data_IF_817949013651
#
_entry.id   IF_817949013651
#
_cell.length_a   1.000
_cell.length_b   1.000
_cell.length_c   1.000
_cell.angle_alpha   90.00
_cell.angle_beta   90.00
_cell.angle_gamma   90.00
#
_symmetry.space_group_name_H-M   'P 1'
#
loop_
_entity.id
_entity.type
_entity.pdbx_description
1 polymer ?
#
# COMPACT_ATOMS: atom_id res chain seq x y z
N UNK A 1 6.06 -12.85 -17.78
CA UNK A 1 7.12 -12.52 -16.75
C UNK A 1 6.29 -11.50 -16.15
N UNK A 2 6.46 -11.36 -14.74
CA UNK A 2 5.75 -10.91 -13.72
C UNK A 2 6.71 -9.42 -13.22
N UNK A 3 6.83 -8.59 -12.58
CA UNK A 3 7.48 -8.11 -12.18
C UNK A 3 8.52 -8.13 -11.43
N UNK A 4 8.43 -9.10 -10.16
CA UNK A 4 9.06 -9.50 -9.58
C UNK A 4 9.93 -10.44 -10.06
N UNK A 5 9.70 -11.45 -10.99
CA UNK A 5 10.55 -12.21 -11.83
C UNK A 5 11.68 -11.26 -12.78
N UNK A 6 11.02 -9.96 -13.23
CA UNK A 6 11.89 -9.60 -14.18
C UNK A 6 13.48 -8.85 -13.03
N UNK A 7 12.37 -8.52 -11.85
CA UNK A 7 13.52 -7.70 -10.95
C UNK A 7 14.87 -8.52 -10.38
N UNK A 8 14.41 -9.99 -9.95
CA UNK A 8 15.08 -10.98 -9.97
C UNK A 8 16.05 -11.28 -10.97
N UNK A 9 15.37 -11.55 -12.09
CA UNK A 9 16.37 -11.77 -12.95
C UNK A 9 17.42 -11.16 -13.68
N UNK A 10 17.16 -9.58 -13.76
CA UNK A 10 17.95 -8.80 -14.44
C UNK A 10 18.84 -8.10 -13.70
N UNK A 11 18.15 -7.71 -11.98
CA UNK A 11 18.87 -6.90 -11.18
C UNK A 11 19.53 -8.02 -9.94
N UNK A 12 19.61 -9.19 -10.31
CA UNK A 12 19.83 -9.74 -8.99
C UNK A 12 19.01 -9.49 -7.53
N UNK A 13 18.30 -8.80 -7.50
CA UNK A 13 17.60 -8.60 -6.36
C UNK A 13 16.59 -9.35 -5.67
N UNK A 14 16.43 -9.45 -4.61
CA UNK A 14 15.63 -10.31 -4.10
C UNK A 14 14.37 -9.17 -4.02
N UNK A 15 12.84 -10.40 -4.01
CA UNK A 15 11.66 -9.33 -4.51
C UNK A 15 10.70 -10.48 -3.02
N UNK A 16 10.08 -9.47 -1.91
CA UNK A 16 9.26 -10.31 -1.74
C UNK A 16 7.96 -9.32 -1.99
N UNK A 17 6.50 -10.32 -2.50
CA UNK A 17 5.64 -10.17 -2.57
C UNK A 17 4.44 -9.74 -1.56
N UNK A 18 4.29 -8.31 -1.11
CA UNK A 18 2.91 -8.89 -0.44
C UNK A 18 1.67 -8.77 -0.50
N UNK A 19 0.73 -8.96 0.66
CA UNK A 19 -0.23 -9.23 -0.37
C UNK A 19 -1.06 -7.93 -0.40
N UNK A 20 -2.00 -7.71 -1.31
CA UNK A 20 -2.71 -6.49 -1.71
C UNK A 20 -3.50 -6.16 -0.59
N UNK A 21 -3.41 -4.91 -0.37
CA UNK A 21 -4.34 -4.21 0.53
C UNK A 21 -5.59 -3.36 0.12
N UNK A 22 -6.57 -3.53 0.55
CA UNK A 22 -8.21 -3.44 0.43
C UNK A 22 -8.08 -1.75 0.37
N UNK A 23 -8.05 -1.54 -0.28
CA UNK A 23 -8.62 0.65 -0.72
C UNK A 23 -9.91 0.36 -0.71
N UNK A 24 -10.86 0.95 0.05
CA UNK A 24 -12.18 1.59 -0.26
C UNK A 24 -12.05 3.12 -0.34
N UNK A 25 -12.13 3.28 -2.15
CA UNK A 25 -12.43 4.62 -2.66
C UNK A 25 -13.82 5.30 -2.13
N UNK A 26 -14.05 6.23 -2.50
CA UNK A 26 -15.42 7.03 -1.96
C UNK A 26 -15.92 6.84 -3.93
N UNK A 27 -16.96 6.69 -3.59
CA UNK A 27 -18.09 6.72 -4.63
C UNK A 27 -18.93 8.22 -5.30
N UNK A 28 -19.08 9.38 -3.97
CA UNK A 28 -19.32 10.52 -4.09
C UNK A 28 -18.38 11.62 -3.57
N UNK A 29 -18.48 12.25 -4.46
CA UNK A 29 -17.72 13.70 -3.85
C UNK A 29 -17.67 13.83 -2.83
N UNK A 30 -17.06 14.09 -1.74
CA UNK A 30 -16.77 14.62 -0.65
C UNK A 30 -17.11 12.86 0.55
N UNK A 31 -16.69 11.94 0.19
CA UNK A 31 -16.66 10.73 0.57
C UNK A 31 -15.04 10.48 0.49
N UNK A 32 -14.56 9.78 1.86
CA UNK A 32 -13.63 9.51 2.28
C UNK A 32 -13.02 8.94 1.88
N UNK A 33 -11.52 8.65 1.44
CA UNK A 33 -10.84 7.48 0.97
C UNK A 33 -10.38 6.28 1.91
N UNK A 34 -10.34 5.15 2.19
CA UNK A 34 -9.69 4.38 3.10
C UNK A 34 -8.91 3.33 3.13
N UNK A 35 -7.61 3.10 3.41
CA UNK A 35 -6.31 1.73 3.35
C UNK A 35 -6.49 1.31 4.50
N UNK A 36 -6.76 0.20 4.31
CA UNK A 36 -7.32 -1.03 5.23
C UNK A 36 -6.01 -1.94 5.86
N UNK A 37 -5.51 -1.40 6.98
CA UNK A 37 -4.44 -1.94 7.30
C UNK A 37 -4.06 -3.89 7.93
N UNK A 38 -5.26 -4.68 7.18
CA UNK A 38 -5.70 -5.45 7.25
C UNK A 38 -4.20 -6.36 6.20
N UNK A 39 -3.46 -6.91 7.02
CA UNK A 39 -2.73 -7.72 6.48
C UNK A 39 -3.21 -8.80 6.59
N UNK A 40 -3.11 -9.75 5.48
CA UNK A 40 -3.96 -10.68 5.72
C UNK A 40 -2.62 -11.87 6.92
N UNK A 41 -3.50 -12.14 7.64
CA UNK A 41 -2.28 -12.88 8.44
C UNK A 41 -1.83 -13.96 7.57
N UNK A 42 -0.52 -14.40 7.55
CA UNK A 42 -0.24 -15.25 6.05
C UNK A 42 -0.25 -16.74 7.03
N UNK A 43 -1.30 -17.37 6.75
CA UNK A 43 -1.92 -18.86 7.37
C UNK A 43 -0.70 -20.32 6.61
N UNK A 44 0.22 -19.64 7.31
CA UNK A 44 1.04 -21.43 7.57
C UNK A 44 0.16 -22.42 8.07
N UNK A 45 -0.05 -23.85 6.94
CA UNK A 45 -0.20 -24.60 7.89
C UNK A 45 0.67 -25.47 8.97
N UNK A 46 -0.05 -26.28 9.70
CA UNK A 46 0.29 -25.65 11.20
C UNK A 46 1.53 -26.99 12.04
N UNK A 47 2.06 -26.23 12.52
CA UNK A 47 2.85 -27.16 13.84
C UNK A 47 1.99 -26.59 14.89
N UNK A 48 1.95 -28.65 15.66
CA UNK A 48 1.33 -28.54 16.80
C UNK A 48 1.25 -27.63 18.13
N UNK A 49 0.33 -26.42 18.43
CA UNK A 49 0.74 -26.42 19.88
C UNK A 49 -0.34 -25.30 20.40
N UNK A 50 -1.70 -26.33 21.05
CA UNK A 50 -2.65 -25.99 21.95
C UNK A 50 -2.34 -24.65 22.79
N UNK A 51 -2.60 -23.53 22.25
CA UNK A 51 -2.91 -22.31 23.28
C UNK A 51 -4.10 -21.39 22.57
N UNK A 52 -5.46 -22.02 23.69
CA UNK A 52 -6.58 -21.24 23.62
C UNK A 52 -5.90 -19.15 23.40
N UNK A 53 -6.08 -19.11 22.37
CA UNK A 53 -5.48 -17.37 22.45
C UNK A 53 -7.54 -16.98 22.45
N UNK A 54 -7.55 -16.34 24.03
CA UNK A 54 -9.18 -15.30 23.44
C UNK A 54 -8.45 -14.33 22.60
N UNK A 55 -9.38 -14.41 21.44
CA UNK A 55 -9.39 -13.23 20.66
C UNK A 55 -10.44 -12.16 21.72
N UNK A 56 -9.88 -10.80 21.62
CA UNK A 56 -10.27 -9.60 21.83
C UNK A 56 -11.01 -9.09 21.01
N UNK A 57 -12.08 -8.68 21.31
CA UNK A 57 -13.12 -7.89 19.99
C UNK A 57 -12.45 -6.76 19.61
N UNK A 58 -10.88 -6.09 20.24
CA UNK A 58 -10.34 -5.14 19.92
C UNK A 58 -9.12 -5.42 18.35
N UNK A 59 -9.22 -6.23 17.88
CA UNK A 59 -8.97 -6.11 16.46
C UNK A 59 -9.65 -4.86 15.40
N UNK A 60 -10.28 -3.69 16.08
CA UNK A 60 -9.75 -2.69 15.50
C UNK A 60 -9.44 -2.47 14.01
N UNK A 61 -9.20 -3.09 13.06
CA UNK A 61 -8.76 -2.68 11.89
C UNK A 61 -8.69 -1.54 11.17
N UNK A 62 -7.51 -0.69 11.32
CA UNK A 62 -7.22 0.61 11.66
C UNK A 62 -7.25 1.00 10.44
N UNK A 63 -8.12 1.76 10.17
CA UNK A 63 -8.65 2.34 9.03
C UNK A 63 -7.79 3.89 8.86
N UNK A 64 -7.39 3.99 7.68
CA UNK A 64 -6.01 5.14 7.12
C UNK A 64 -6.67 5.71 6.45
N UNK A 65 -6.94 6.58 6.51
CA UNK A 65 -7.75 7.61 5.45
C UNK A 65 -6.54 8.48 4.75
N UNK A 66 -6.70 8.50 3.09
CA UNK A 66 -5.95 8.84 2.35
C UNK A 66 -6.62 10.39 1.59
N UNK A 67 -5.57 10.97 1.84
CA UNK A 67 -6.01 12.47 1.34
C UNK A 67 -6.43 12.13 -0.59
N UNK A 68 -7.67 12.38 -1.17
CA UNK A 68 -7.98 12.36 -2.34
C UNK A 68 -8.31 13.86 -3.18
N UNK A 69 -8.14 13.76 -4.44
CA UNK A 69 -9.20 14.76 -5.23
C UNK A 69 -9.75 13.83 -6.11
N UNK A 70 -10.91 14.72 -6.90
CA UNK A 70 -11.67 14.50 -7.77
C UNK A 70 -11.16 15.53 -9.17
N UNK A 71 -10.83 14.62 -10.58
CA UNK A 71 -10.47 15.60 -11.27
C UNK A 71 -10.67 14.55 -12.48
N UNK A 72 -11.32 15.60 -13.40
CA UNK A 72 -11.78 14.67 -14.51
C UNK A 72 -12.79 13.54 -14.81
N UNK A 73 -13.93 13.73 -13.56
CA UNK A 73 -14.42 12.67 -12.89
C UNK A 73 -14.04 11.26 -12.42
N UNK A 74 -12.74 10.88 -12.03
CA UNK A 74 -11.64 10.26 -11.98
C UNK A 74 -11.18 10.65 -10.40
N UNK A 75 -11.25 9.77 -9.77
CA UNK A 75 -10.62 9.59 -8.39
C UNK A 75 -8.66 9.67 -8.14
N UNK A 76 -7.97 10.47 -7.93
CA UNK A 76 -6.79 10.59 -7.45
C UNK A 76 -6.63 10.80 -6.10
N UNK A 77 -5.33 9.87 -6.17
CA UNK A 77 -4.54 9.69 -4.58
C UNK A 77 -3.47 10.84 -4.44
N UNK A 78 -3.46 11.68 -3.32
CA UNK A 78 -2.35 12.18 -2.83
C UNK A 78 -0.97 11.20 -2.42
N UNK A 79 -0.02 11.72 -2.97
CA UNK A 79 1.54 10.40 -3.20
C UNK A 79 1.60 9.98 -1.68
N UNK A 80 2.08 11.82 -0.90
CA UNK A 80 2.50 12.14 0.35
C UNK A 80 1.76 11.21 1.27
N UNK A 81 0.36 11.31 1.28
CA UNK A 81 -0.66 10.63 2.42
C UNK A 81 -0.03 8.91 1.65
N UNK A 82 0.35 8.33 0.56
CA UNK A 82 0.60 7.22 0.40
C UNK A 82 1.88 6.67 0.89
N UNK A 83 2.61 7.43 0.65
CA UNK A 83 4.21 7.30 0.93
C UNK A 83 4.56 7.00 2.31
N UNK A 84 3.82 7.92 3.21
CA UNK A 84 3.44 8.18 4.44
C UNK A 84 3.44 7.20 5.51
N UNK A 85 2.30 6.20 4.77
CA UNK A 85 2.05 4.88 4.98
C UNK A 85 2.85 3.70 5.06
N UNK A 86 3.56 3.44 3.52
CA UNK A 86 4.60 2.32 2.73
C UNK A 86 5.76 2.62 3.56
N UNK A 87 6.38 4.08 4.13
CA UNK A 87 6.98 4.04 5.36
C UNK A 87 6.99 3.35 6.59
N UNK A 88 5.86 3.51 7.48
CA UNK A 88 5.52 2.70 8.59
C UNK A 88 5.74 1.34 7.82
N UNK A 89 5.64 0.61 7.08
CA UNK A 89 5.36 -1.23 6.51
C UNK A 89 7.05 -1.25 6.15
N UNK A 90 7.77 -0.28 5.64
CA UNK A 90 9.22 -0.67 4.70
C UNK A 90 9.94 -1.62 6.14
N UNK A 91 10.46 -2.82 5.80
CA UNK A 91 11.36 -3.63 6.67
C UNK A 91 12.44 -3.05 6.79
N UNK A 92 13.44 -2.92 8.05
CA UNK A 92 14.13 -2.38 7.89
C UNK A 92 15.70 -3.28 7.11
N UNK A 93 15.47 -4.44 7.10
CA UNK A 93 16.32 -5.10 5.87
C UNK A 93 16.29 -4.87 4.63
N UNK A 94 15.01 -4.15 4.13
CA UNK A 94 14.76 -4.17 2.79
C UNK A 94 15.20 -2.56 1.99
N UNK A 95 15.89 -2.84 1.19
CA UNK A 95 16.41 -1.77 0.02
C UNK A 95 15.42 -0.90 0.22
N UNK A 96 13.90 -1.22 -0.64
CA UNK A 96 13.04 -0.54 -1.05
C UNK A 96 11.60 -0.97 -0.71
N UNK A 97 10.37 -0.57 -0.48
CA UNK A 97 8.78 -0.94 -0.71
C UNK A 97 8.74 -0.07 -1.76
N UNK A 98 7.90 -0.83 -2.71
CA UNK A 98 6.96 -0.29 -3.34
C UNK A 98 5.56 -0.73 -3.64
N UNK A 99 4.92 0.28 -3.61
CA UNK A 99 3.24 -0.05 -3.81
C UNK A 99 2.88 0.32 -5.21
N UNK A 100 2.23 -0.56 -5.25
CA UNK A 100 1.47 -0.25 -7.35
C UNK A 100 0.02 -0.39 -6.90
N UNK A 101 -0.86 0.52 -7.84
CA UNK A 101 -2.38 1.02 -7.88
C UNK A 101 -2.48 1.02 -8.99
N UNK A 102 -3.83 0.55 -9.60
CA UNK A 102 -4.13 1.38 -10.69
C UNK A 102 -5.21 2.39 -10.65
N UNK A 103 -4.80 3.35 -9.46
CA UNK A 103 -5.66 4.62 -8.88
C UNK A 103 -4.90 5.70 -9.75
N UNK A 104 -5.16 6.74 -10.29
CA UNK A 104 -4.17 8.05 -10.61
C UNK A 104 -4.13 8.35 -9.27
N UNK A 105 -2.52 9.27 -9.60
CA UNK A 105 -2.12 9.73 -8.49
C UNK A 105 -2.00 11.39 -8.82
N UNK A 106 -1.49 12.01 -7.34
CA UNK A 106 -1.41 13.81 -7.95
C UNK A 106 -0.10 14.03 -6.81
N UNK A 107 0.28 14.82 -6.94
CA UNK A 107 1.35 15.22 -5.88
C UNK A 107 1.17 16.76 -5.57
N UNK A 108 0.59 17.69 -6.27
CA UNK A 108 0.37 19.08 -6.24
C UNK A 108 -1.11 19.64 -6.71
N UNK A 109 -1.54 20.30 -6.27
CA UNK A 109 -2.80 20.89 -6.49
C UNK A 109 -2.69 21.27 -8.19
N UNK A 110 -1.58 21.59 -8.63
CA UNK A 110 -1.43 21.53 -10.25
C UNK A 110 -1.58 20.93 -11.03
N UNK A 111 -0.98 19.54 -10.71
CA UNK A 111 -0.72 18.55 -11.46
C UNK A 111 -1.77 17.81 -12.56
N UNK A 112 -1.90 17.47 -13.21
CA UNK A 112 -3.10 16.71 -14.17
C UNK A 112 -3.75 15.13 -13.45
N UNK A 113 -2.03 14.42 -13.34
CA UNK A 113 -1.94 13.24 -13.10
C UNK A 113 -0.35 12.90 -12.53
N UNK A 114 -0.26 12.33 -11.85
CA UNK A 114 1.43 11.60 -11.91
C UNK A 114 1.23 10.12 -12.19
N UNK A 115 2.01 9.49 -12.46
CA UNK A 115 1.87 7.61 -13.15
C UNK A 115 2.96 6.98 -12.23
N UNK A 116 3.83 7.95 -10.94
CA UNK A 116 4.34 7.40 -9.70
C UNK A 116 5.35 8.29 -9.30
N UNK A 117 6.06 8.38 -8.22
CA UNK A 117 6.35 8.83 -7.42
C UNK A 117 7.60 8.16 -6.20
N UNK A 118 8.53 8.46 -6.27
CA UNK A 118 9.91 7.75 -5.31
C UNK A 118 10.01 8.74 -4.55
N UNK A 119 10.49 8.19 -3.48
CA UNK A 119 10.97 9.14 -2.36
C UNK A 119 12.47 8.15 -1.63
N UNK A 120 13.37 8.42 -2.65
CA UNK A 120 14.38 7.55 -2.92
C UNK A 120 15.01 7.62 -0.95
N UNK A 121 15.07 8.76 0.02
CA UNK A 121 15.74 8.73 0.89
C UNK A 121 15.12 8.30 1.78
N UNK A 122 13.37 7.90 1.56
CA UNK A 122 13.08 7.08 2.77
C UNK A 122 12.77 5.67 2.06
N UNK A 123 13.17 5.17 0.55
CA UNK A 123 13.01 4.10 0.25
C UNK A 123 11.81 3.56 0.21
N UNK A 124 11.22 4.37 -0.13
CA UNK A 124 9.60 3.77 -0.80
C UNK A 124 8.70 4.38 -2.17
N UNK A 125 8.34 3.79 -2.57
CA UNK A 125 8.09 4.19 -4.17
C UNK A 125 6.06 3.76 -3.90
N UNK A 126 5.37 4.78 -5.14
CA UNK A 126 4.41 4.12 -5.77
C UNK A 126 3.92 4.63 -6.74
N UNK A 127 3.42 3.57 -7.66
CA UNK A 127 3.14 3.69 -9.26
C UNK A 127 2.11 3.15 -9.07
#
# INVERSE_FOLDING_TARGET
>A
MNLADYTQRFYSLPVVVLPAVKLKLPTKKGGVAYWNCELNEMKDPPAKATRTFRTSPRVQSKQLELNHRWSHGRIQLKVDSIHNLLRQQIADDALCLIGLTMVDLFEDETDLFVAGLAAGNQRVAVF
#
